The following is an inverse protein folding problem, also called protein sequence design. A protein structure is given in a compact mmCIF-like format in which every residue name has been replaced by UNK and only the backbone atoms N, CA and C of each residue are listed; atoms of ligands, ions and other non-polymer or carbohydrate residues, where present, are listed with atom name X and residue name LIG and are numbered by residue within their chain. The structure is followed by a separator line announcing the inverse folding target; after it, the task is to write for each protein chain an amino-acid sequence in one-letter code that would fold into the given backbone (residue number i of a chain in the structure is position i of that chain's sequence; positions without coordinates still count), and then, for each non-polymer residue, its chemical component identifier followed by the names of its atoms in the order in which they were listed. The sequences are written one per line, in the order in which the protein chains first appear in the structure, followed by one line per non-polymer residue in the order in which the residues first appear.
data_IF_257247388679
#
_entry.id   IF_257247388679
#
_cell.length_a   1.000
_cell.length_b   1.000
_cell.length_c   1.000
_cell.angle_alpha   90.00
_cell.angle_beta   90.00
_cell.angle_gamma   90.00
#
_symmetry.space_group_name_H-M   'P 1'
#
loop_
_entity.id
_entity.type
_entity.pdbx_description
1 polymer ?
#
# COMPACT_ATOMS: atom_id res chain seq x y z
N UNK A 1 18.14 6.61 -22.68
CA UNK A 1 18.46 5.82 -21.38
C UNK A 1 17.02 4.93 -21.22
N UNK A 2 17.22 4.46 -22.09
CA UNK A 2 15.83 2.81 -22.07
C UNK A 2 15.57 1.54 -21.96
N UNK A 3 17.05 0.85 -21.94
CA UNK A 3 17.45 -0.51 -21.58
C UNK A 3 17.27 -1.33 -20.56
N UNK A 4 16.84 -0.26 -19.35
CA UNK A 4 17.36 -1.06 -17.63
C UNK A 4 15.60 -1.58 -17.74
N UNK A 5 14.29 -0.67 -17.94
CA UNK A 5 13.06 -1.13 -17.96
C UNK A 5 12.69 -2.59 -18.78
N UNK A 6 13.36 -2.45 -19.98
CA UNK A 6 12.77 -4.45 -21.13
C UNK A 6 13.88 -5.09 -20.32
N UNK A 7 14.89 -4.86 -19.39
CA UNK A 7 15.78 -5.82 -18.55
C UNK A 7 14.98 -6.66 -17.23
N UNK A 8 14.10 -5.94 -16.75
CA UNK A 8 13.41 -5.64 -15.68
C UNK A 8 12.27 -6.78 -15.80
N UNK A 9 11.51 -6.22 -17.02
CA UNK A 9 10.29 -7.16 -16.99
C UNK A 9 10.98 -8.44 -17.76
N UNK A 10 12.02 -8.56 -18.09
CA UNK A 10 11.90 -9.93 -18.85
C UNK A 10 12.61 -10.72 -17.73
N UNK A 11 13.47 -10.13 -17.06
CA UNK A 11 13.50 -11.03 -15.56
C UNK A 11 12.04 -10.97 -14.25
N UNK A 12 11.45 -10.27 -14.42
CA UNK A 12 10.11 -10.70 -14.00
C UNK A 12 9.35 -11.62 -14.29
N UNK A 13 9.20 -11.87 -15.78
CA UNK A 13 8.25 -12.86 -16.19
C UNK A 13 9.18 -14.07 -16.15
N UNK A 14 10.58 -14.07 -15.98
CA UNK A 14 11.38 -15.50 -15.85
C UNK A 14 10.93 -15.84 -14.46
N UNK A 15 10.32 -15.26 -13.52
CA UNK A 15 10.36 -15.73 -12.08
C UNK A 15 9.45 -17.29 -11.62
N UNK A 16 9.38 -18.07 -11.16
CA UNK A 16 8.07 -19.16 -11.00
C UNK A 16 7.15 -18.14 -10.53
N UNK A 17 6.20 -19.10 -10.96
CA UNK A 17 4.76 -18.12 -9.84
C UNK A 17 4.61 -18.15 -9.06
N UNK A 18 4.44 -17.78 -7.92
CA UNK A 18 4.40 -17.63 -6.64
C UNK A 18 3.14 -17.14 -6.13
N UNK A 19 2.63 -18.48 -5.53
CA UNK A 19 1.00 -17.69 -4.91
C UNK A 19 1.47 -16.66 -3.97
N UNK A 20 -0.05 -16.01 -3.49
CA UNK A 20 0.27 -14.39 -2.30
C UNK A 20 0.00 -15.92 -1.35
N UNK A 21 0.73 -15.59 -0.27
CA UNK A 21 0.58 -16.40 1.25
C UNK A 21 -0.30 -15.12 1.43
N UNK A 22 -1.53 -15.55 2.50
CA UNK A 22 -2.04 -14.64 3.47
C UNK A 22 -1.21 -14.09 4.10
N UNK A 23 -1.78 -13.14 4.75
CA UNK A 23 -1.01 -12.22 5.81
C UNK A 23 -1.23 -12.97 7.31
N UNK A 24 -2.45 -13.45 7.65
CA UNK A 24 -3.02 -14.20 8.06
C UNK A 24 -2.18 -15.59 9.22
N UNK A 25 -1.63 -15.92 8.02
CA UNK A 25 -0.83 -17.48 8.23
C UNK A 25 0.09 -17.06 8.55
N UNK A 26 0.89 -15.35 8.48
CA UNK A 26 2.34 -14.99 8.58
C UNK A 26 2.55 -14.70 10.30
N UNK A 27 1.42 -13.73 10.15
CA UNK A 27 1.02 -13.23 11.44
C UNK A 27 0.27 -13.85 12.66
N UNK A 28 0.65 -15.13 13.35
CA UNK A 28 -0.30 -15.76 13.97
C UNK A 28 -1.02 -14.86 15.25
N UNK A 29 -0.39 -14.05 15.56
CA UNK A 29 -0.92 -13.27 16.97
C UNK A 29 -1.69 -11.62 16.74
N UNK A 30 -1.23 -11.29 15.91
CA UNK A 30 -2.02 -10.06 15.30
C UNK A 30 -3.83 -9.78 15.35
N UNK A 31 -3.28 -8.86 15.41
CA UNK A 31 -5.82 -8.16 15.36
C UNK A 31 -6.27 -8.87 13.96
N UNK A 32 -6.85 -9.66 13.86
CA UNK A 32 -7.90 -9.86 12.16
C UNK A 32 -7.80 -8.54 12.03
N UNK A 33 -8.36 -7.35 12.62
CA UNK A 33 -8.72 -5.93 11.66
C UNK A 33 -7.41 -5.51 11.08
N UNK A 34 -6.29 -5.76 12.11
CA UNK A 34 -4.91 -4.95 11.69
C UNK A 34 -4.04 -6.01 10.50
N UNK A 35 -4.51 -7.34 10.11
CA UNK A 35 -4.27 -7.87 8.97
C UNK A 35 -4.61 -7.69 7.80
N UNK A 36 -6.04 -7.21 7.89
CA UNK A 36 -7.48 -6.82 6.81
C UNK A 36 -6.41 -5.44 6.14
N UNK A 37 -6.57 -4.49 6.88
CA UNK A 37 -5.99 -3.17 6.99
C UNK A 37 -4.55 -3.07 5.92
N UNK A 38 -3.60 -4.21 6.55
CA UNK A 38 -2.32 -4.61 6.31
C UNK A 38 -2.30 -4.98 4.17
N UNK A 39 -3.19 -5.76 4.41
CA UNK A 39 -4.01 -6.76 3.50
C UNK A 39 -4.18 -5.70 1.63
N UNK A 40 -4.90 -4.66 2.35
CA UNK A 40 -5.27 -3.59 1.25
C UNK A 40 -4.30 -2.60 1.32
N UNK A 41 -3.72 -2.31 2.15
CA UNK A 41 -1.90 -1.66 2.29
C UNK A 41 -0.76 -2.10 1.27
N UNK A 42 -0.98 -2.77 1.48
CA UNK A 42 -0.08 -4.23 0.45
C UNK A 42 0.01 -5.13 -0.22
N UNK A 43 -1.22 -3.97 -1.67
CA UNK A 43 -1.23 -4.44 -2.80
C UNK A 43 -0.43 -3.79 -4.04
N UNK A 44 0.25 -4.76 -4.56
CA UNK A 44 1.14 -4.84 -5.59
C UNK A 44 0.74 -3.82 -6.78
N UNK A 45 -0.13 -4.28 -7.27
CA UNK A 45 -1.05 -2.88 -8.24
C UNK A 45 -1.06 -1.98 -7.49
N UNK A 46 -1.02 -0.64 -7.77
CA UNK A 46 -1.24 1.00 -7.06
C UNK A 46 -2.41 1.03 -7.10
N UNK A 47 -3.20 1.11 -8.12
CA UNK A 47 -4.82 1.53 -8.64
C UNK A 47 -5.24 0.87 -7.99
N UNK A 48 -5.18 -0.57 -7.64
CA UNK A 48 -5.82 -1.80 -6.23
C UNK A 48 -5.87 -1.51 -4.86
N UNK A 49 -4.35 -0.64 -4.70
CA UNK A 49 -3.87 -0.61 -3.46
C UNK A 49 -5.22 0.70 -2.84
N UNK A 50 -5.73 0.67 -1.82
CA UNK A 50 -6.29 1.31 -0.40
C UNK A 50 -5.82 2.86 -0.46
N UNK A 51 -6.57 3.98 -0.82
CA UNK A 51 -6.32 5.23 -0.46
C UNK A 51 -5.79 5.58 0.71
N UNK A 52 -4.79 6.47 1.08
CA UNK A 52 -4.83 7.12 2.54
C UNK A 52 -6.23 7.64 3.35
N UNK A 53 -7.05 8.01 2.38
CA UNK A 53 -8.09 8.41 3.31
C UNK A 53 -8.85 7.29 3.64
N UNK A 54 -9.25 6.42 2.61
CA UNK A 54 -10.01 5.38 3.09
C UNK A 54 -9.77 4.27 3.79
N UNK A 55 -7.73 3.93 4.30
CA UNK A 55 -7.20 3.06 5.23
C UNK A 55 -7.34 3.88 6.51
N UNK A 56 -6.91 5.10 6.65
CA UNK A 56 -7.47 6.25 8.26
C UNK A 56 -8.64 5.91 8.41
N UNK A 57 -9.96 5.68 7.47
CA UNK A 57 -11.40 4.91 7.95
C UNK A 57 -11.49 3.42 8.32
N UNK A 58 -10.90 2.71 8.88
CA UNK A 58 -10.61 1.48 8.85
C UNK A 58 -11.03 1.35 10.48
N UNK A 59 -12.17 0.12 10.69
CA UNK A 59 -12.15 -0.18 12.32
C UNK A 59 -10.98 -0.16 12.91
N UNK A 60 -9.93 -0.54 12.37
CA UNK A 60 -8.57 -0.78 13.14
C UNK A 60 -7.98 0.77 13.75
N UNK A 61 -7.75 1.35 12.51
CA UNK A 61 -7.48 2.84 13.69
C UNK A 61 -8.97 3.51 14.20
N UNK A 62 -9.66 3.28 14.22
CA UNK A 62 -10.77 3.99 14.83
C UNK A 62 -10.88 4.39 16.21
N UNK A 63 -10.16 3.76 17.05
CA UNK A 63 -9.52 4.59 18.03
C UNK A 63 -8.75 5.35 18.81
N UNK A 64 -8.04 5.75 17.01
CA UNK A 64 -6.70 6.70 16.97
C UNK A 64 -7.54 7.88 16.26
N UNK A 65 -8.62 7.70 15.98
CA UNK A 65 -8.70 8.98 15.07
C UNK A 65 -10.17 9.91 16.03
N UNK A 66 -9.10 10.56 17.08
CA UNK A 66 -9.44 11.46 17.93
C UNK A 66 -9.00 12.61 17.37
N UNK A 67 -9.82 13.62 16.33
CA UNK A 67 -10.24 14.76 16.10
C UNK A 67 -9.17 15.50 15.72
N UNK A 68 -7.49 15.32 16.18
CA UNK A 68 -6.50 16.70 16.52
C UNK A 68 -5.96 16.77 15.04
N UNK A 69 -5.49 15.81 14.10
CA UNK A 69 -4.40 16.49 13.30
C UNK A 69 -4.10 15.77 11.69
N UNK A 70 -5.04 16.13 10.93
CA UNK A 70 -5.64 15.86 9.40
C UNK A 70 -5.61 17.24 8.98
N UNK A 71 -4.35 18.03 8.90
CA UNK A 71 -4.00 19.27 8.39
C UNK A 71 -4.00 18.44 6.35
N UNK A 72 -5.27 18.88 5.85
CA UNK A 72 -5.20 18.31 4.09
C UNK A 72 -4.09 19.19 3.85
N UNK A 73 -2.97 18.83 3.05
CA UNK A 73 -2.20 19.20 1.94
C UNK A 73 -2.79 20.32 1.19
N UNK A 74 -2.79 21.33 1.44
CA UNK A 74 -3.36 22.41 0.87
C UNK A 74 -2.15 22.79 0.09
N UNK A 75 -1.26 22.46 -0.52
CA UNK A 75 -0.47 22.79 -1.50
C UNK A 75 -0.11 21.28 -2.27
N UNK A 76 -0.83 21.37 -3.60
CA UNK A 76 -0.20 20.63 -4.61
C UNK A 76 1.42 21.70 -4.80
N UNK A 77 2.53 20.69 -4.37
CA UNK A 77 3.47 21.14 -4.40
C UNK A 77 3.55 20.83 -6.31
N UNK A 78 3.79 22.50 -6.76
CA UNK A 78 4.14 22.26 -8.10
C UNK A 78 5.67 22.17 -8.84
N UNK A 79 5.67 21.02 -8.91
CA UNK A 79 7.04 20.38 -9.42
C UNK A 79 7.76 21.08 -11.13
N UNK A 80 7.48 22.67 -10.83
CA UNK A 80 8.46 23.21 -11.95
C UNK A 80 10.06 23.23 -12.10
N UNK A 81 10.16 22.01 -12.60
CA UNK A 81 11.82 22.32 -13.33
C UNK A 81 12.03 22.21 -14.22
N UNK A 82 12.74 23.14 -14.86
CA UNK A 82 13.75 23.40 -15.91
C UNK A 82 14.44 22.25 -16.62
#
# INVERSE_FOLDING_TARGET
MSDNSLQTLRFIHSLPKHKRHPLQDKFKNADPLAIGLREDMLVFDPRKRVKASEGLAHEYLSLYCTTTRQMSPSQKRNFTGH
#
